data_IF_054906524046
#
_entry.id   IF_054906524046
#
_cell.length_a   1.000
_cell.length_b   1.000
_cell.length_c   1.000
_cell.angle_alpha   90.00
_cell.angle_beta   90.00
_cell.angle_gamma   90.00
#
_symmetry.space_group_name_H-M   'P 1'
#
loop_
_entity.id
_entity.type
_entity.pdbx_description
1 polymer ?
#
# COMPACT_ATOMS: atom_id res chain seq x y z
N UNK A 1 -14.25 -32.47 -75.05
CA UNK A 1 -12.91 -31.86 -75.48
C UNK A 1 -13.26 -30.16 -75.12
N UNK A 2 -12.61 -29.46 -74.03
CA UNK A 2 -12.81 -28.34 -73.43
C UNK A 2 -13.67 -28.02 -72.11
N UNK A 3 -13.75 -27.76 -71.26
CA UNK A 3 -12.45 -27.23 -70.06
C UNK A 3 -12.64 -26.81 -68.84
N UNK A 4 -12.22 -27.48 -68.40
CA UNK A 4 -12.04 -26.93 -66.74
C UNK A 4 -13.01 -25.83 -66.14
N UNK A 5 -13.10 -26.64 -64.65
CA UNK A 5 -13.91 -25.96 -63.74
C UNK A 5 -12.42 -25.59 -62.77
N UNK A 6 -12.18 -24.23 -63.17
CA UNK A 6 -11.25 -23.72 -61.80
C UNK A 6 -11.94 -23.31 -60.87
N UNK A 7 -11.74 -23.76 -59.64
CA UNK A 7 -11.88 -23.87 -57.99
C UNK A 7 -11.12 -22.32 -58.24
N UNK A 8 -11.27 -21.23 -57.73
CA UNK A 8 -11.01 -20.04 -56.93
C UNK A 8 -11.11 -19.91 -55.27
N UNK A 9 -11.32 -21.16 -54.47
CA UNK A 9 -11.07 -20.54 -53.05
C UNK A 9 -10.50 -19.22 -52.90
N UNK A 10 -11.08 -18.05 -52.76
CA UNK A 10 -10.66 -16.84 -52.32
C UNK A 10 -10.71 -17.18 -50.64
N UNK A 11 -9.56 -17.35 -50.12
CA UNK A 11 -9.58 -17.44 -48.32
C UNK A 11 -9.96 -15.73 -48.01
N UNK A 12 -10.91 -15.32 -47.66
CA UNK A 12 -11.11 -14.43 -47.05
C UNK A 12 -10.34 -14.04 -46.15
N UNK A 13 -9.20 -13.26 -46.31
CA UNK A 13 -8.35 -12.48 -45.09
C UNK A 13 -9.38 -11.54 -43.98
N UNK A 14 -10.05 -11.75 -43.08
CA UNK A 14 -10.82 -11.99 -42.00
C UNK A 14 -10.12 -10.61 -42.09
N UNK A 15 -10.53 -9.24 -41.90
CA UNK A 15 -9.83 -7.73 -41.13
C UNK A 15 -10.97 -7.93 -40.44
N UNK A 16 -9.68 -7.33 -39.56
CA UNK A 16 -10.37 -6.71 -37.91
C UNK A 16 -11.00 -5.43 -38.42
N UNK A 17 -12.27 -5.29 -38.30
CA UNK A 17 -13.03 -4.48 -38.39
C UNK A 17 -12.42 -3.09 -38.11
N UNK A 18 -12.66 -2.00 -38.46
CA UNK A 18 -12.24 -0.64 -38.53
C UNK A 18 -13.00 -0.21 -36.78
N UNK A 19 -13.78 -0.75 -36.61
CA UNK A 19 -14.30 -0.60 -35.12
C UNK A 19 -14.32 -1.31 -33.95
N UNK A 20 -13.17 -2.48 -33.90
CA UNK A 20 -12.23 -3.24 -32.62
C UNK A 20 -11.32 -2.38 -33.09
N UNK A 21 -10.56 -1.91 -34.24
CA UNK A 21 -9.25 -0.99 -33.77
C UNK A 21 -8.92 0.30 -33.10
N UNK A 22 -10.87 0.75 -33.26
CA UNK A 22 -10.90 1.83 -32.20
C UNK A 22 -11.24 1.43 -31.06
N UNK A 23 -11.80 0.48 -30.75
CA UNK A 23 -11.69 -0.02 -29.32
C UNK A 23 -10.63 -0.41 -28.77
N UNK A 24 -10.36 -0.96 -29.44
CA UNK A 24 -8.59 -1.20 -28.97
C UNK A 24 -7.90 0.29 -28.59
N UNK A 25 -7.42 0.30 -29.69
CA UNK A 25 -6.74 2.21 -29.28
C UNK A 25 -7.43 2.53 -27.72
N UNK A 26 -8.38 3.01 -27.58
CA UNK A 26 -9.23 3.51 -26.46
C UNK A 26 -8.89 2.90 -25.61
N UNK A 27 -8.88 1.63 -25.56
CA UNK A 27 -8.13 0.22 -24.32
C UNK A 27 -6.81 0.78 -24.31
N UNK A 28 -6.51 0.50 -24.83
CA UNK A 28 -4.68 0.64 -25.00
C UNK A 28 -4.52 2.83 -24.03
N UNK A 29 -5.35 3.22 -24.52
CA UNK A 29 -5.01 4.79 -24.32
C UNK A 29 -5.41 4.64 -22.43
N UNK A 30 -6.59 3.80 -22.41
CA UNK A 30 -7.20 4.01 -21.11
C UNK A 30 -6.24 3.18 -20.62
N UNK A 31 -5.73 2.02 -20.68
CA UNK A 31 -4.35 1.35 -19.44
C UNK A 31 -3.50 2.22 -19.51
N UNK A 32 -2.75 3.49 -20.26
CA UNK A 32 -2.01 3.76 -20.35
C UNK A 32 -2.26 4.92 -19.35
N UNK A 33 -3.36 5.87 -19.23
CA UNK A 33 -3.51 6.47 -18.55
C UNK A 33 -3.99 5.93 -16.96
N UNK A 34 -4.30 4.89 -16.30
CA UNK A 34 -4.29 3.90 -15.98
C UNK A 34 -2.55 3.77 -14.84
N UNK A 35 -1.77 3.92 -16.08
CA UNK A 35 -0.73 3.15 -15.39
C UNK A 35 -0.03 4.47 -15.14
N UNK A 36 -0.35 5.66 -15.59
CA UNK A 36 0.27 6.99 -15.40
C UNK A 36 -0.02 6.91 -14.13
N UNK A 37 -1.16 7.06 -13.72
CA UNK A 37 -1.99 7.98 -12.63
C UNK A 37 -1.61 6.91 -11.52
N UNK A 38 -1.02 5.96 -11.32
CA UNK A 38 -0.45 4.80 -10.80
C UNK A 38 1.26 4.72 -10.43
N UNK A 39 2.15 5.19 -11.40
CA UNK A 39 3.05 5.65 -11.41
C UNK A 39 3.27 7.19 -10.74
N UNK A 40 2.36 8.37 -10.62
CA UNK A 40 2.13 9.36 -10.07
C UNK A 40 2.18 9.63 -8.86
N UNK A 41 1.51 8.12 -8.21
CA UNK A 41 0.74 8.24 -6.60
C UNK A 41 1.73 8.87 -5.67
N UNK A 42 1.31 9.81 -5.09
CA UNK A 42 2.55 10.61 -3.97
C UNK A 42 1.42 10.68 -2.88
N UNK A 43 2.02 9.78 -1.49
CA UNK A 43 1.15 10.05 -0.66
C UNK A 43 1.92 11.02 0.40
N UNK A 44 1.33 11.85 0.84
CA UNK A 44 1.98 13.21 2.14
C UNK A 44 0.94 12.84 3.43
N UNK A 45 2.31 12.95 4.11
CA UNK A 45 1.69 12.85 5.79
C UNK A 45 1.07 14.34 6.23
N UNK A 46 -0.13 14.53 7.01
CA UNK A 46 -0.13 16.10 7.07
C UNK A 46 -0.54 15.55 8.68
N UNK A 47 -1.46 16.81 9.55
CA UNK A 47 -1.66 17.04 10.45
C UNK A 47 -3.52 15.99 10.67
N UNK A 48 -3.58 15.21 11.37
CA UNK A 48 -5.11 14.72 11.52
C UNK A 48 -6.36 15.74 11.67
N UNK A 49 -7.44 15.58 10.54
CA UNK A 49 -8.64 16.25 11.12
C UNK A 49 -9.51 16.19 11.84
N UNK A 50 -9.66 16.91 13.34
CA UNK A 50 -10.05 16.75 14.46
C UNK A 50 -11.81 16.01 14.02
N UNK A 51 -12.30 14.96 14.85
CA UNK A 51 -13.44 14.21 15.09
C UNK A 51 -13.60 13.38 14.16
N UNK A 52 -12.44 12.58 13.17
CA UNK A 52 -12.93 11.41 12.80
C UNK A 52 -12.95 10.10 13.56
N UNK A 53 -14.32 8.97 13.10
CA UNK A 53 -14.26 7.64 13.38
C UNK A 53 -13.67 7.00 12.12
N UNK A 54 -13.20 5.99 12.92
CA UNK A 54 -11.82 5.07 12.48
C UNK A 54 -12.56 3.82 12.19
N UNK A 55 -13.62 3.44 11.08
CA UNK A 55 -14.56 2.08 11.37
C UNK A 55 -13.73 1.28 10.21
N UNK A 56 -12.60 1.57 8.89
CA UNK A 56 -11.60 0.54 8.37
C UNK A 56 -10.64 0.30 9.01
N UNK A 57 -10.29 -0.97 9.24
CA UNK A 57 -9.05 -1.30 9.31
C UNK A 57 -8.51 -2.59 8.68
N UNK A 58 -7.05 -2.60 8.25
CA UNK A 58 -5.75 -2.96 7.36
C UNK A 58 -5.07 -4.13 8.92
N UNK A 59 -4.32 -4.79 8.86
CA UNK A 59 -3.80 -5.69 9.53
C UNK A 59 -2.58 -6.47 8.87
N UNK A 60 -1.36 -6.16 9.41
CA UNK A 60 0.10 -6.36 8.71
C UNK A 60 0.89 -6.93 9.84
N UNK A 61 1.44 -7.83 9.25
CA UNK A 61 2.53 -8.52 9.82
C UNK A 61 4.02 -7.49 9.69
N UNK A 62 4.69 -7.10 10.53
CA UNK A 62 6.10 -6.34 10.88
C UNK A 62 6.95 -6.74 11.45
N UNK A 63 7.87 -6.91 10.92
CA UNK A 63 9.16 -7.35 11.56
C UNK A 63 10.36 -5.84 11.13
N UNK A 64 10.61 -5.60 12.88
CA UNK A 64 11.86 -4.57 12.81
C UNK A 64 13.09 -4.72 13.06
N UNK A 65 14.34 -4.41 12.65
CA UNK A 65 15.33 -5.22 13.29
C UNK A 65 16.02 -4.52 14.50
N UNK A 66 16.06 -5.11 15.51
CA UNK A 66 16.18 -4.19 16.74
C UNK A 66 18.10 -3.56 16.67
N UNK A 67 18.41 -2.59 17.55
CA UNK A 67 19.19 -1.62 17.36
C UNK A 67 19.72 -0.76 16.36
N UNK A 68 18.26 -0.38 15.29
CA UNK A 68 18.14 0.54 14.37
C UNK A 68 17.00 1.08 14.47
N UNK A 69 17.10 2.30 13.94
CA UNK A 69 16.00 3.30 13.99
C UNK A 69 15.01 3.64 12.71
N UNK A 70 14.06 3.30 12.90
CA UNK A 70 12.97 2.85 11.24
C UNK A 70 12.27 3.97 11.07
N UNK A 71 11.95 5.13 10.28
CA UNK A 71 11.14 5.60 10.15
C UNK A 71 9.52 5.55 9.65
N UNK A 72 8.61 5.49 10.51
CA UNK A 72 7.56 4.94 10.01
C UNK A 72 6.70 5.96 9.72
N UNK A 73 5.95 6.67 8.69
CA UNK A 73 5.76 7.83 8.36
C UNK A 73 6.34 8.98 9.15
N UNK A 74 6.01 9.88 9.63
CA UNK A 74 7.00 10.74 10.31
C UNK A 74 7.61 10.85 11.66
N UNK A 75 7.60 9.18 12.24
CA UNK A 75 8.05 8.91 13.59
C UNK A 75 9.21 8.30 13.38
N UNK A 76 10.11 8.80 14.22
CA UNK A 76 11.83 7.41 14.20
C UNK A 76 11.25 6.64 15.43
N UNK A 77 11.00 5.25 15.21
CA UNK A 77 11.31 4.41 15.83
C UNK A 77 12.42 3.46 16.26
N UNK A 78 12.70 3.29 16.85
CA UNK A 78 13.68 2.30 17.72
C UNK A 78 13.25 0.99 18.46
N UNK A 79 13.86 0.08 18.53
CA UNK A 79 12.95 -1.41 18.99
C UNK A 79 14.50 -2.07 19.62
N UNK A 80 14.75 -2.72 21.15
CA UNK A 80 15.41 -3.30 21.89
C UNK A 80 14.59 -4.50 22.76
N UNK A 81 14.65 -5.26 22.29
CA UNK A 81 14.17 -6.58 23.40
C UNK A 81 15.18 -6.89 24.13
N UNK A 82 14.56 -7.37 25.17
CA UNK A 82 15.38 -7.79 26.27
C UNK A 82 14.60 -9.04 26.89
N UNK A 83 14.86 -10.39 27.20
CA UNK A 83 14.27 -11.05 27.95
C UNK A 83 12.39 -10.89 27.85
N UNK A 84 12.23 -11.39 26.60
CA UNK A 84 10.29 -11.00 26.38
C UNK A 84 10.09 -9.34 26.91
N UNK A 85 10.72 -8.77 27.09
CA UNK A 85 10.69 -7.61 27.55
C UNK A 85 11.18 -6.16 26.26
N UNK A 86 10.03 -5.37 25.33
CA UNK A 86 10.31 -5.00 24.57
C UNK A 86 10.33 -3.35 24.73
N UNK A 87 11.89 -2.54 24.71
CA UNK A 87 11.79 -1.08 24.49
C UNK A 87 11.54 -0.42 23.28
N UNK A 88 10.62 0.20 23.64
CA UNK A 88 10.50 0.85 22.24
C UNK A 88 10.61 2.62 22.17
N UNK A 89 11.42 2.86 21.42
CA UNK A 89 11.83 4.50 21.49
C UNK A 89 10.95 5.06 20.13
N UNK A 90 10.13 5.75 20.43
CA UNK A 90 9.50 6.33 19.32
C UNK A 90 9.38 7.86 19.68
N UNK A 91 10.38 8.75 18.95
CA UNK A 91 10.55 9.76 18.92
C UNK A 91 11.26 10.21 20.24
N UNK A 92 12.10 9.57 21.06
CA UNK A 92 12.49 10.18 21.89
C UNK A 92 12.10 9.58 23.55
N UNK A 93 10.91 9.04 23.28
CA UNK A 93 9.86 8.35 23.81
C UNK A 93 9.62 6.69 24.21
N UNK A 94 10.56 6.57 25.44
CA UNK A 94 10.60 5.16 25.76
C UNK A 94 9.57 4.74 26.41
N UNK A 95 9.11 3.54 25.74
CA UNK A 95 8.29 2.66 26.40
C UNK A 95 8.78 1.10 26.34
N UNK A 96 7.58 0.49 27.53
CA UNK A 96 8.15 -0.96 27.91
C UNK A 96 6.82 -1.88 27.18
N UNK A 97 6.79 -2.46 26.20
CA UNK A 97 5.94 -3.30 25.79
C UNK A 97 6.37 -4.63 25.83
N UNK A 98 5.18 -5.39 26.89
CA UNK A 98 5.34 -7.29 27.31
C UNK A 98 4.95 -7.89 25.70
N UNK A 99 5.19 -9.01 25.94
CA UNK A 99 4.39 -9.97 24.88
C UNK A 99 2.72 -9.45 24.93
N UNK A 100 2.15 -9.56 23.43
CA UNK A 100 0.60 -9.03 23.39
C UNK A 100 0.24 -7.78 23.54
N UNK A 101 0.98 -7.05 24.06
CA UNK A 101 0.36 -5.65 24.36
C UNK A 101 0.60 -4.38 22.88
N UNK A 102 -0.17 -3.83 23.46
CA UNK A 102 -0.24 -3.17 21.80
C UNK A 102 -0.02 -1.59 22.12
N UNK A 103 1.09 -1.05 21.37
CA UNK A 103 0.93 0.82 21.40
C UNK A 103 0.39 0.95 20.26
N UNK A 104 -0.76 2.66 20.49
CA UNK A 104 -1.01 3.21 19.68
C UNK A 104 -0.16 4.18 19.22
N UNK A 105 0.07 4.04 17.83
CA UNK A 105 1.08 5.50 17.63
C UNK A 105 0.02 6.40 17.54
N UNK A 106 0.24 7.56 17.42
CA UNK A 106 -0.02 9.06 17.50
C UNK A 106 -1.05 9.25 15.86
N UNK A 107 -2.33 9.78 15.92
CA UNK A 107 -3.13 10.10 14.70
C UNK A 107 -2.65 11.15 13.89
N UNK A 108 -2.89 10.47 12.69
CA UNK A 108 -2.03 11.36 11.54
C UNK A 108 -3.04 11.50 10.65
N UNK A 109 -2.77 12.69 9.58
CA UNK A 109 -3.75 12.59 8.02
C UNK A 109 -2.61 12.09 7.25
N UNK A 110 -3.55 11.70 6.35
CA UNK A 110 -2.76 11.38 4.75
C UNK A 110 -3.60 11.94 3.45
N UNK A 111 -2.30 12.80 2.86
CA UNK A 111 -3.13 13.39 1.55
C UNK A 111 -2.57 12.51 0.22
N UNK A 112 -3.12 11.74 -0.50
CA UNK A 112 -3.08 11.18 -2.10
C UNK A 112 -3.22 12.33 -2.58
N UNK A 113 -2.17 12.33 -3.69
CA UNK A 113 -2.35 13.42 -4.89
C UNK A 113 -2.00 12.28 -6.20
N UNK A 114 -2.56 12.27 -7.47
CA UNK A 114 -2.12 11.65 -8.58
C UNK A 114 -1.73 12.54 -9.79
N UNK A 115 -0.85 12.61 -10.08
CA UNK A 115 -0.35 13.96 -11.52
C UNK A 115 -0.55 15.36 -10.66
N UNK A 116 -0.53 15.45 -8.97
CA UNK A 116 0.05 16.61 -8.36
C UNK A 116 -1.53 17.18 -7.87
N UNK A 117 -2.87 16.57 -8.12
CA UNK A 117 -4.35 16.19 -8.37
C UNK A 117 -4.84 15.76 -6.79
N UNK A 118 -4.74 16.00 -5.70
CA UNK A 118 -5.47 15.22 -4.61
C UNK A 118 -6.93 14.64 -4.76
N UNK A 119 -6.76 13.35 -4.78
CA UNK A 119 -7.42 12.23 -5.13
C UNK A 119 -8.07 11.53 -3.71
N UNK A 120 -7.66 11.63 -2.52
CA UNK A 120 -8.03 11.14 -1.55
C UNK A 120 -7.24 11.95 -0.11
N UNK A 121 -8.30 12.24 0.71
CA UNK A 121 -7.95 12.84 1.89
C UNK A 121 -8.59 11.75 3.13
N UNK A 122 -8.10 11.68 4.08
CA UNK A 122 -8.21 10.62 5.12
C UNK A 122 -7.43 10.81 6.50
N UNK A 123 -7.92 10.87 7.71
CA UNK A 123 -7.23 10.17 8.55
C UNK A 123 -7.04 8.24 8.81
N UNK A 124 -5.75 8.43 9.70
CA UNK A 124 -5.49 6.88 10.12
C UNK A 124 -4.67 7.18 11.36
N UNK A 125 -4.82 6.21 12.13
CA UNK A 125 -4.43 5.42 13.48
C UNK A 125 -3.55 4.03 13.04
N UNK A 126 -2.45 4.04 13.57
CA UNK A 126 -1.44 2.92 13.52
C UNK A 126 -1.34 2.53 14.85
N UNK A 127 -1.51 0.88 15.09
CA UNK A 127 -1.20 0.53 16.38
C UNK A 127 -0.29 -0.61 16.00
N UNK A 128 0.53 -0.69 17.05
CA UNK A 128 1.41 -2.06 17.15
C UNK A 128 1.96 -2.98 18.26
N UNK A 129 1.10 -4.09 17.76
CA UNK A 129 1.48 -5.54 19.06
C UNK A 129 2.52 -5.93 18.79
N UNK A 130 3.09 -5.93 19.77
CA UNK A 130 4.45 -7.20 20.31
C UNK A 130 3.86 -8.78 20.15
N UNK A 131 4.68 -8.98 19.02
CA UNK A 131 4.54 -10.47 18.93
C UNK A 131 5.80 -11.91 19.36
N UNK A 132 6.68 -11.19 19.26
CA UNK A 132 7.88 -11.48 20.18
C UNK A 132 9.05 -11.41 19.45
N UNK A 133 10.49 -11.70 19.56
CA UNK A 133 11.27 -11.44 18.97
C UNK A 133 12.00 -13.08 18.12
N UNK A 134 12.39 -12.60 17.57
CA UNK A 134 12.64 -14.31 16.33
C UNK A 134 14.41 -13.62 15.54
N UNK A 135 15.40 -14.28 15.28
CA UNK A 135 16.52 -13.91 15.07
C UNK A 135 16.81 -12.78 15.02
N UNK A 136 17.37 -11.94 15.96
CA UNK A 136 17.89 -10.26 16.55
C UNK A 136 16.50 -9.23 15.66
N UNK A 137 15.59 -9.70 15.61
CA UNK A 137 14.26 -9.01 14.89
C UNK A 137 13.00 -8.77 16.24
N UNK A 138 12.49 -7.83 16.01
CA UNK A 138 11.18 -7.97 17.23
C UNK A 138 9.70 -7.75 16.00
N UNK A 139 9.02 -8.64 16.28
CA UNK A 139 7.61 -8.77 15.31
C UNK A 139 6.84 -8.41 16.04
N UNK A 140 5.83 -7.60 14.97
CA UNK A 140 4.43 -6.85 15.37
C UNK A 140 3.57 -6.94 14.77
N UNK A 141 2.18 -7.31 14.93
CA UNK A 141 1.06 -7.04 13.95
C UNK A 141 0.80 -5.41 14.18
N UNK A 142 0.76 -4.71 13.26
CA UNK A 142 0.45 -3.71 13.12
C UNK A 142 -1.00 -3.21 12.48
N UNK A 143 -2.03 -2.63 12.93
CA UNK A 143 -3.07 -2.61 12.47
C UNK A 143 -3.44 -0.68 12.12
N UNK A 144 -3.53 -0.58 10.96
CA UNK A 144 -3.91 0.42 10.37
C UNK A 144 -5.26 0.97 10.61
N UNK A 145 -5.90 2.02 11.02
CA UNK A 145 -7.14 1.98 11.14
C UNK A 145 -6.92 3.37 10.08
N UNK A 146 -8.55 3.61 9.31
CA UNK A 146 -8.46 5.21 8.93
C UNK A 146 -9.59 4.87 8.63
N UNK A 147 -10.05 6.48 8.64
CA UNK A 147 -11.35 7.01 8.38
C UNK A 147 -12.27 6.73 7.38
N UNK A 148 -11.61 6.52 5.76
CA UNK A 148 -12.48 6.27 4.64
C UNK A 148 -12.10 4.78 4.38
N UNK A 149 -12.62 4.52 3.62
CA UNK A 149 -11.86 2.84 2.54
C UNK A 149 -10.49 3.53 1.46
N UNK A 150 -9.56 2.84 2.06
CA UNK A 150 -8.26 3.53 1.31
C UNK A 150 -8.12 2.14 0.21
N UNK A 151 -7.53 2.25 -0.51
CA UNK A 151 -7.05 0.60 -1.37
C UNK A 151 -5.81 0.26 -1.34
N UNK A 152 -5.30 -0.62 -1.37
CA UNK A 152 -4.40 -1.26 -0.62
C UNK A 152 -3.00 -0.84 -0.87
N UNK A 153 -2.79 -0.20 -2.68
CA UNK A 153 -1.80 0.14 -3.31
C UNK A 153 -1.50 1.55 -2.73
N UNK A 154 -2.25 2.17 -1.67
CA UNK A 154 -1.90 3.40 -1.09
C UNK A 154 -1.65 3.10 0.16
N UNK A 155 -2.32 2.18 0.97
CA UNK A 155 -1.93 1.51 2.45
C UNK A 155 -0.43 1.40 2.60
N UNK A 156 -0.01 0.51 1.27
CA UNK A 156 1.20 0.28 0.77
C UNK A 156 2.15 0.97 0.97
N UNK A 157 1.93 2.26 -0.04
CA UNK A 157 2.78 3.30 0.43
C UNK A 157 3.10 4.43 1.58
N UNK A 158 2.02 3.66 2.26
CA UNK A 158 2.10 4.65 3.43
C UNK A 158 3.33 3.60 4.41
N UNK A 159 3.54 2.59 3.91
CA UNK A 159 4.29 1.58 4.62
C UNK A 159 6.05 2.04 4.23
N UNK A 160 6.89 2.73 4.91
CA UNK A 160 8.06 2.33 4.57
C UNK A 160 8.82 0.99 4.23
N UNK A 161 9.26 1.28 2.89
CA UNK A 161 9.75 -0.67 2.91
C UNK A 161 10.91 -0.98 3.41
N UNK A 162 11.23 -0.17 4.30
CA UNK A 162 12.63 -0.76 5.76
C UNK A 162 11.93 -1.58 6.84
N UNK A 163 10.51 -1.67 6.63
CA UNK A 163 9.80 -2.39 7.31
C UNK A 163 9.12 -3.33 6.83
N UNK A 164 9.57 -4.79 6.96
CA UNK A 164 9.03 -5.75 5.90
C UNK A 164 7.61 -5.95 6.68
N UNK A 165 6.55 -6.02 6.50
CA UNK A 165 5.17 -5.31 6.09
C UNK A 165 4.49 -6.58 5.20
N UNK A 166 3.51 -7.33 5.60
CA UNK A 166 2.89 -8.25 5.00
C UNK A 166 1.25 -8.29 5.27
N UNK A 167 0.68 -8.35 4.14
CA UNK A 167 -0.94 -8.23 4.62
C UNK A 167 -1.05 -9.94 5.45
N UNK A 168 -2.11 -9.61 6.41
CA UNK A 168 -2.17 -10.39 7.11
C UNK A 168 -3.90 -11.27 6.91
#
# INVERSE_FOLDING_TARGET
>A
MDGSSSEISRTAKSGTPAWVKIVIGIVLVAIILVAAAILTLTVTVQPPVDGADYPYSANYAVSLPEGQQVTVGNEVISVLSYQNELVTDVNGVREKLILGESRQLSERGAKITTLGIPVIQTNFQISLRYRGEQNNRAYFTMTIRTQRQVPECVLNGLLPSTIAARPL
#
